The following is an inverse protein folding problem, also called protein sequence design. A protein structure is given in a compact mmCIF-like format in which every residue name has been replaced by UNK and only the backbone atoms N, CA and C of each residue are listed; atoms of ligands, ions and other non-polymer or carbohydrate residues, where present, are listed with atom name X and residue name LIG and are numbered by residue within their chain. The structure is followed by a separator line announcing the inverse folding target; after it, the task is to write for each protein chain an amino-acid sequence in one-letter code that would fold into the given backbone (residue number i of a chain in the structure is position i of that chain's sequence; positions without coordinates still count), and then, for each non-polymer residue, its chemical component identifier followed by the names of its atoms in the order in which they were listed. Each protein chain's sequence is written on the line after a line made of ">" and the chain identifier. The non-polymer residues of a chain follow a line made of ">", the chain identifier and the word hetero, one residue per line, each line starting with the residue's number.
data_IF_149088412829
#
_entry.id   IF_149088412829
#
_cell.length_a   1.000
_cell.length_b   1.000
_cell.length_c   1.000
_cell.angle_alpha   90.00
_cell.angle_beta   90.00
_cell.angle_gamma   90.00
#
_symmetry.space_group_name_H-M   'P 1'
#
loop_
_entity.id
_entity.type
_entity.pdbx_description
1 polymer ?
#
# COMPACT_ATOMS: atom_id res chain seq x y z
N UNK A 1 15.01 -6.16 10.34
CA UNK A 1 13.86 -5.19 9.91
C UNK A 1 13.50 -5.37 8.49
N UNK A 2 12.03 -5.64 8.38
CA UNK A 2 11.22 -6.42 7.07
C UNK A 2 10.27 -5.05 6.83
N UNK A 3 10.42 -4.48 5.41
CA UNK A 3 9.87 -3.14 5.04
C UNK A 3 7.99 -3.97 3.97
N UNK A 4 7.61 -3.04 4.63
CA UNK A 4 6.35 -3.25 4.61
C UNK A 4 5.94 -2.33 3.14
N UNK A 5 5.41 -1.73 1.71
CA UNK A 5 5.33 -1.00 0.89
C UNK A 5 4.10 -0.50 0.55
N UNK A 6 3.40 0.86 0.76
CA UNK A 6 2.20 0.70 0.18
C UNK A 6 2.78 2.26 -0.62
N UNK A 7 1.56 1.34 -1.93
CA UNK A 7 1.56 1.76 -3.62
C UNK A 7 0.34 2.14 -3.45
N UNK A 8 -0.05 3.96 -3.93
CA UNK A 8 -1.29 4.70 -4.53
C UNK A 8 -0.92 4.33 -5.98
N UNK A 9 -2.52 5.40 -6.24
CA UNK A 9 -2.27 5.69 -7.88
C UNK A 9 -2.70 7.42 -7.97
N UNK A 10 -1.45 8.01 -7.96
CA UNK A 10 -1.86 9.52 -8.13
C UNK A 10 -1.97 10.13 -9.47
N UNK A 11 -2.68 11.14 -9.76
CA UNK A 11 -3.22 12.02 -11.01
C UNK A 11 -1.91 12.15 -11.95
N UNK A 12 -1.23 12.46 -11.68
CA UNK A 12 0.51 12.63 -12.40
C UNK A 12 1.09 11.28 -12.87
N UNK A 13 0.35 10.12 -12.68
CA UNK A 13 1.22 8.62 -12.89
C UNK A 13 0.72 8.72 -14.44
N UNK A 14 1.85 8.77 -15.55
CA UNK A 14 1.95 8.20 -16.45
C UNK A 14 1.08 6.43 -16.95
N UNK A 15 1.47 6.03 -16.08
CA UNK A 15 1.04 4.41 -16.38
C UNK A 15 -0.26 3.99 -16.02
N UNK A 16 -1.09 4.79 -16.47
CA UNK A 16 -2.52 4.57 -16.62
C UNK A 16 -3.45 4.46 -18.12
N UNK A 17 -3.80 4.01 -17.98
CA UNK A 17 -4.51 3.72 -19.62
C UNK A 17 -6.14 4.19 -19.19
N UNK A 18 -5.71 5.50 -20.07
CA UNK A 18 -6.94 6.46 -19.65
C UNK A 18 -7.87 6.42 -21.18
N UNK A 19 -7.75 5.99 -21.91
CA UNK A 19 -8.12 6.28 -22.68
C UNK A 19 -9.32 5.52 -23.03
N UNK A 20 -10.73 6.18 -23.52
CA UNK A 20 -11.97 6.08 -23.43
C UNK A 20 -12.63 5.36 -21.81
N UNK A 21 -11.45 5.96 -20.44
CA UNK A 21 -11.43 5.97 -19.17
C UNK A 21 -12.01 7.14 -18.45
N UNK A 22 -13.05 7.17 -17.33
CA UNK A 22 -13.34 7.85 -16.67
C UNK A 22 -12.93 8.05 -15.28
N UNK A 23 -11.75 8.72 -14.76
CA UNK A 23 -11.00 8.73 -13.58
C UNK A 23 -11.04 9.80 -12.79
N UNK A 24 -11.45 9.30 -11.47
CA UNK A 24 -11.89 10.67 -10.44
C UNK A 24 -10.57 10.29 -9.05
N UNK A 25 -10.00 11.69 -8.99
CA UNK A 25 -8.94 10.88 -7.65
C UNK A 25 -9.72 11.98 -6.72
N UNK A 26 -9.92 11.61 -5.59
CA UNK A 26 -10.58 11.63 -4.56
C UNK A 26 -8.98 12.72 -3.63
N UNK A 27 -9.95 13.63 -2.46
CA UNK A 27 -8.93 14.00 -1.63
C UNK A 27 -8.22 13.31 -0.45
N UNK A 28 -9.36 11.91 -0.31
CA UNK A 28 -8.14 11.09 0.83
C UNK A 28 -7.42 9.84 -0.64
N UNK A 29 -7.20 10.24 -1.74
CA UNK A 29 -6.22 9.17 -1.94
C UNK A 29 -6.79 8.15 -2.91
N UNK A 30 -8.10 8.14 -3.13
CA UNK A 30 -8.85 7.41 -3.76
C UNK A 30 -9.31 7.24 -4.94
N UNK A 31 -9.06 6.21 -6.14
CA UNK A 31 -9.34 6.83 -7.30
C UNK A 31 -10.46 5.63 -7.92
N UNK A 32 -11.19 6.52 -8.37
CA UNK A 32 -12.67 5.42 -9.20
C UNK A 32 -12.05 5.77 -10.89
N UNK A 33 -12.73 4.54 -11.45
CA UNK A 33 -11.92 3.84 -12.55
C UNK A 33 -13.47 3.20 -13.05
N UNK A 34 -13.72 3.70 -14.57
CA UNK A 34 -14.78 3.16 -15.51
C UNK A 34 -14.42 3.19 -16.66
N UNK A 35 -14.39 2.51 -17.64
CA UNK A 35 -14.51 2.10 -18.65
C UNK A 35 -14.79 0.94 -19.28
N UNK A 36 -16.06 1.19 -19.87
CA UNK A 36 -17.20 0.13 -20.22
C UNK A 36 -16.33 -0.66 -21.39
N UNK A 37 -15.89 0.42 -21.97
CA UNK A 37 -15.44 -0.10 -23.73
C UNK A 37 -14.03 -0.68 -23.62
N UNK A 38 -13.33 -0.48 -22.78
CA UNK A 38 -12.09 -1.46 -22.70
C UNK A 38 -12.25 -2.55 -22.63
N UNK A 39 -11.30 -3.53 -23.32
CA UNK A 39 -11.70 -4.97 -23.61
C UNK A 39 -10.71 -5.65 -21.98
N UNK A 40 -11.66 -6.88 -21.82
CA UNK A 40 -10.60 -7.79 -20.99
C UNK A 40 -9.00 -7.86 -21.34
N UNK A 41 -8.73 -8.49 -20.38
CA UNK A 41 -6.87 -8.58 -20.26
C UNK A 41 -6.08 -7.10 -20.69
N UNK A 42 -6.83 -6.11 -20.70
CA UNK A 42 -6.37 -4.67 -20.47
C UNK A 42 -5.52 -4.21 -19.35
N UNK A 43 -4.52 -3.44 -19.22
CA UNK A 43 -4.08 -3.21 -17.76
C UNK A 43 -4.95 -2.03 -18.03
N UNK A 44 -5.32 -1.24 -16.57
CA UNK A 44 -5.77 -0.52 -16.14
C UNK A 44 -4.96 0.85 -15.45
N UNK A 45 -3.87 0.04 -14.55
CA UNK A 45 -2.99 1.00 -14.45
C UNK A 45 -1.93 0.21 -13.77
N UNK A 46 -0.44 0.35 -14.00
CA UNK A 46 0.66 -0.61 -13.51
C UNK A 46 1.70 0.72 -12.90
N UNK A 47 2.34 -0.61 -11.95
CA UNK A 47 3.59 0.15 -11.13
C UNK A 47 5.06 -0.95 -11.70
N UNK A 48 5.91 -0.07 -11.67
CA UNK A 48 7.37 -0.74 -12.23
C UNK A 48 8.71 -0.21 -11.64
N UNK A 49 9.14 -1.43 -11.70
CA UNK A 49 10.74 -0.95 -11.38
C UNK A 49 11.62 -0.23 -12.51
N UNK A 50 11.50 -0.06 -13.58
CA UNK A 50 11.74 0.79 -15.01
C UNK A 50 10.96 0.82 -15.81
N UNK A 51 11.33 2.50 -15.98
CA UNK A 51 10.57 2.55 -17.20
C UNK A 51 11.30 2.39 -18.34
N UNK A 52 10.12 1.98 -19.61
CA UNK A 52 10.95 2.00 -20.64
C UNK A 52 10.49 3.49 -21.93
N UNK A 53 11.87 3.61 -21.66
CA UNK A 53 12.40 5.48 -22.31
C UNK A 53 13.19 6.07 -21.75
N UNK A 54 14.55 6.80 -21.59
CA UNK A 54 15.52 7.16 -21.30
C UNK A 54 14.50 8.59 -20.81
N UNK A 55 15.31 9.01 -19.43
CA UNK A 55 16.03 10.07 -19.02
C UNK A 55 15.42 10.15 -16.77
N UNK A 56 16.04 9.50 -16.80
CA UNK A 56 16.30 9.53 -15.20
C UNK A 56 16.68 10.76 -14.62
N UNK A 57 16.44 12.31 -14.70
CA UNK A 57 16.67 13.12 -14.85
C UNK A 57 15.86 14.15 -14.72
N UNK A 58 14.78 13.63 -14.54
CA UNK A 58 13.31 14.51 -14.54
C UNK A 58 13.47 14.87 -12.53
N UNK A 59 12.93 15.82 -12.02
CA UNK A 59 12.40 16.45 -10.62
C UNK A 59 11.66 15.27 -10.50
N UNK A 60 10.68 14.80 -11.11
CA UNK A 60 9.53 14.15 -10.78
C UNK A 60 9.39 12.51 -10.41
N UNK A 61 10.79 11.94 -10.24
CA UNK A 61 10.66 10.17 -11.03
C UNK A 61 10.73 10.15 -9.94
N UNK A 62 11.63 10.19 -8.63
CA UNK A 62 12.30 9.24 -8.12
C UNK A 62 11.20 8.86 -6.92
N UNK A 63 9.80 8.97 -6.84
CA UNK A 63 8.51 8.41 -6.18
C UNK A 63 7.67 7.45 -6.56
N UNK A 64 7.95 7.05 -8.02
CA UNK A 64 7.10 6.55 -8.62
C UNK A 64 7.51 5.22 -9.34
N UNK A 65 8.49 4.43 -8.74
CA UNK A 65 8.78 3.73 -9.40
C UNK A 65 9.03 2.47 -8.16
N UNK A 66 8.86 1.22 -8.66
CA UNK A 66 8.77 0.12 -7.24
C UNK A 66 10.01 -0.14 -6.75
N UNK A 67 10.11 -0.39 -5.39
CA UNK A 67 10.94 -0.89 -4.89
C UNK A 67 11.86 -1.69 -5.43
N UNK A 68 13.49 -2.01 -5.11
CA UNK A 68 14.06 -3.18 -5.56
C UNK A 68 13.81 -4.41 -4.30
N UNK A 69 12.97 -5.20 -4.72
CA UNK A 69 12.81 -6.50 -3.59
C UNK A 69 13.83 -7.21 -3.26
N UNK A 70 14.30 -7.79 -2.37
CA UNK A 70 14.93 -9.06 -2.17
C UNK A 70 14.70 -9.99 -2.44
N UNK A 71 15.81 -11.38 -3.39
CA UNK A 71 15.69 -11.95 -3.75
C UNK A 71 15.44 -13.23 -3.55
N UNK A 72 14.60 -14.60 -3.98
CA UNK A 72 14.46 -15.80 -3.11
C UNK A 72 13.67 -15.38 -1.51
N UNK A 73 13.26 -14.33 -1.88
CA UNK A 73 12.05 -13.87 -0.19
C UNK A 73 10.39 -13.56 -0.95
N UNK A 74 9.42 -14.30 -0.18
CA UNK A 74 8.41 -14.51 -0.23
C UNK A 74 7.82 -13.37 -0.23
N UNK A 75 6.40 -12.68 -0.82
CA UNK A 75 6.25 -11.62 -0.41
C UNK A 75 4.48 -11.93 -0.65
N UNK A 76 3.92 -11.01 -0.06
CA UNK A 76 2.39 -10.95 -0.25
C UNK A 76 1.73 -9.76 -0.82
N UNK A 77 1.16 -9.75 -2.08
CA UNK A 77 0.51 -8.32 -2.77
C UNK A 77 -0.77 -8.34 -2.24
N UNK A 78 -1.60 -7.03 -1.61
CA UNK A 78 -2.76 -7.08 -0.98
C UNK A 78 -3.06 -6.10 -1.90
N UNK A 79 -4.39 -5.86 -2.90
CA UNK A 79 -5.50 -5.01 -3.67
C UNK A 79 -6.16 -4.59 -2.34
N UNK A 80 -6.25 -3.43 -2.08
CA UNK A 80 -7.65 -3.22 -1.43
C UNK A 80 -8.42 -2.27 -2.79
N UNK A 81 -9.34 -2.39 -2.99
CA UNK A 81 -10.24 -2.05 -3.75
C UNK A 81 -11.81 -2.63 -3.93
N UNK A 82 -12.83 -1.80 -4.57
CA UNK A 82 -13.85 -2.24 -4.71
C UNK A 82 -14.56 -2.70 -5.95
N UNK A 83 -14.26 -3.90 -6.70
CA UNK A 83 -14.70 -3.72 -7.90
C UNK A 83 -16.22 -4.30 -8.58
N UNK A 84 -16.70 -3.78 -9.07
CA UNK A 84 -18.43 -4.36 -9.22
C UNK A 84 -18.26 -4.56 -10.80
N UNK A 85 -18.63 -5.35 -11.27
CA UNK A 85 -19.09 -6.70 -10.46
C UNK A 85 -17.65 -7.72 -9.81
N UNK A 86 -18.02 -8.05 -9.04
CA UNK A 86 -16.61 -8.85 -7.88
C UNK A 86 -15.99 -9.85 -8.81
N UNK A 87 -14.80 -9.70 -8.58
CA UNK A 87 -13.45 -9.79 -8.76
C UNK A 87 -13.44 -9.51 -11.00
N UNK A 88 -14.08 -8.59 -11.50
CA UNK A 88 -13.58 -8.00 -12.27
C UNK A 88 -12.64 -7.23 -12.69
N UNK A 89 -11.53 -7.46 -11.59
CA UNK A 89 -10.46 -6.53 -11.75
C UNK A 89 -9.67 -7.19 -10.78
N UNK A 90 -8.09 -8.00 -11.53
CA UNK A 90 -7.18 -8.81 -11.04
C UNK A 90 -6.03 -8.39 -10.77
N UNK A 91 -5.43 -8.84 -10.27
CA UNK A 91 -3.93 -8.24 -9.95
C UNK A 91 -2.80 -8.89 -10.84
N UNK A 92 -2.17 -8.28 -11.78
CA UNK A 92 -0.87 -9.32 -12.40
C UNK A 92 0.48 -9.09 -11.80
N UNK A 93 1.70 -9.99 -11.80
CA UNK A 93 2.84 -9.76 -11.83
C UNK A 93 3.43 -10.32 -13.30
N UNK A 94 4.22 -9.02 -13.61
CA UNK A 94 5.35 -9.22 -14.85
C UNK A 94 6.47 -9.29 -14.45
N UNK A 95 7.64 -10.28 -14.54
CA UNK A 95 8.65 -9.90 -14.54
C UNK A 95 9.87 -10.52 -15.47
N UNK A 96 11.29 -9.31 -15.44
CA UNK A 96 11.63 -9.31 -16.71
C UNK A 96 13.37 -9.71 -15.95
N UNK A 97 14.21 -10.85 -17.59
CA UNK A 97 15.89 -10.24 -16.92
C UNK A 97 16.61 -9.53 -17.23
N UNK A 98 17.32 -9.77 -17.05
CA UNK A 98 18.85 -8.91 -17.30
C UNK A 98 18.82 -8.37 -18.69
N UNK A 99 18.09 -8.79 -19.46
CA UNK A 99 17.93 -8.30 -21.54
C UNK A 99 16.51 -7.78 -21.80
N UNK A 100 15.49 -7.42 -20.62
CA UNK A 100 14.23 -7.28 -20.56
C UNK A 100 13.47 -7.82 -21.41
N UNK A 101 13.75 -9.49 -21.20
CA UNK A 101 12.81 -10.10 -21.89
C UNK A 101 12.00 -11.02 -20.70
N UNK A 102 10.99 -10.96 -20.97
CA UNK A 102 9.86 -11.57 -20.20
C UNK A 102 10.29 -12.75 -19.28
N UNK A 103 10.69 -12.93 -17.93
CA UNK A 103 11.34 -14.24 -17.24
C UNK A 103 9.78 -14.84 -17.06
N UNK A 104 8.95 -13.91 -16.23
CA UNK A 104 7.53 -14.73 -15.71
C UNK A 104 6.60 -13.72 -15.67
N UNK A 105 5.60 -14.74 -15.63
CA UNK A 105 4.10 -14.14 -15.71
C UNK A 105 3.14 -14.88 -14.50
N UNK A 106 2.44 -13.69 -13.29
CA UNK A 106 1.52 -14.55 -12.47
C UNK A 106 -0.16 -13.28 -12.12
N UNK A 107 -1.01 -14.46 -11.86
CA UNK A 107 -1.69 -13.52 -11.66
C UNK A 107 -2.90 -13.94 -10.74
N UNK A 108 -3.46 -12.75 -10.16
CA UNK A 108 -5.34 -13.28 -9.18
C UNK A 108 -5.74 -12.47 -9.68
N UNK A 109 -7.07 -13.37 -9.85
CA UNK A 109 -8.38 -12.05 -9.60
C UNK A 109 -9.03 -11.85 -8.75
N UNK A 110 -7.99 -12.51 -7.26
CA UNK A 110 -8.54 -12.13 -5.68
C UNK A 110 -7.93 -10.80 -5.54
N UNK A 111 -8.05 -10.50 -4.58
CA UNK A 111 -7.26 -8.83 -4.06
C UNK A 111 -6.23 -9.45 -3.15
N UNK A 112 -5.29 -10.88 -3.98
CA UNK A 112 -4.34 -11.21 -2.88
C UNK A 112 -3.12 -12.20 -4.19
N UNK A 113 -1.60 -11.89 -4.59
CA UNK A 113 -1.44 -12.37 -5.01
C UNK A 113 0.18 -12.44 -4.12
N UNK A 114 0.41 -14.30 -3.34
CA UNK A 114 1.94 -14.37 -3.26
C UNK A 114 2.79 -14.45 -4.97
N UNK A 115 4.17 -14.48 -4.05
CA UNK A 115 5.03 -14.29 -5.13
C UNK A 115 6.93 -14.27 -4.76
N UNK A 116 6.99 -14.55 -5.36
CA UNK A 116 8.79 -14.51 -4.99
C UNK A 116 10.04 -14.30 -5.92
N UNK A 117 10.79 -13.41 -6.25
CA UNK A 117 11.69 -12.88 -7.04
C UNK A 117 12.45 -13.86 -7.09
N UNK A 118 13.12 -14.47 -7.94
CA UNK A 118 14.50 -15.21 -8.35
C UNK A 118 15.26 -14.80 -8.97
N UNK A 119 16.92 -15.13 -8.58
CA UNK A 119 18.39 -14.37 -8.87
C UNK A 119 17.97 -13.51 -10.33
N UNK A 120 17.53 -14.58 -11.29
CA UNK A 120 17.32 -14.06 -12.96
C UNK A 120 16.22 -12.87 -13.07
N UNK A 121 15.53 -12.86 -12.15
CA UNK A 121 14.06 -11.87 -12.45
C UNK A 121 14.79 -10.15 -11.94
N UNK A 122 15.12 -9.68 -12.89
CA UNK A 122 15.93 -8.31 -12.10
C UNK A 122 15.07 -6.86 -12.45
N UNK A 123 13.94 -6.78 -12.91
CA UNK A 123 12.79 -6.42 -13.05
C UNK A 123 11.43 -6.23 -12.97
N UNK A 124 10.56 -5.89 -12.53
CA UNK A 124 9.11 -6.49 -12.49
C UNK A 124 8.28 -5.33 -12.33
N UNK A 125 7.25 -5.86 -12.68
CA UNK A 125 5.72 -4.71 -12.82
C UNK A 125 4.81 -5.46 -12.02
N UNK A 126 3.54 -4.63 -11.51
CA UNK A 126 2.37 -5.34 -11.17
C UNK A 126 1.38 -3.96 -11.88
N UNK A 127 0.26 -4.53 -11.97
CA UNK A 127 -0.66 -4.45 -13.16
C UNK A 127 -2.10 -4.58 -12.10
N UNK A 128 -2.91 -3.61 -12.15
CA UNK A 128 -4.40 -3.87 -12.53
C UNK A 128 -4.79 -4.30 -13.81
N UNK A 129 -5.76 -5.50 -13.57
CA UNK A 129 -5.93 -6.07 -15.09
C UNK A 129 -7.66 -5.85 -14.95
N UNK A 130 -8.38 -5.64 -16.61
CA UNK A 130 -9.59 -5.29 -15.97
C UNK A 130 -10.09 -6.45 -16.83
N UNK A 131 -11.44 -6.73 -16.31
CA UNK A 131 -12.14 -8.09 -17.27
C UNK A 131 -13.16 -7.38 -17.39
N UNK A 132 -14.18 -7.98 -16.78
CA UNK A 132 -15.67 -7.44 -16.78
C UNK A 132 -16.41 -6.12 -16.19
N UNK A 133 -15.29 -5.49 -15.51
CA UNK A 133 -15.30 -4.64 -14.82
C UNK A 133 -16.17 -3.34 -15.46
N UNK A 134 -17.31 -3.22 -14.59
CA UNK A 134 -17.70 -1.96 -15.17
C UNK A 134 -17.62 -0.39 -13.99
N UNK A 135 -17.17 -0.70 -12.75
CA UNK A 135 -16.75 0.13 -12.37
C UNK A 135 -15.28 -0.25 -11.12
N UNK A 136 -14.71 0.65 -11.23
CA UNK A 136 -13.94 -0.10 -9.93
C UNK A 136 -13.07 1.27 -8.95
N UNK A 137 -12.81 1.08 -7.49
CA UNK A 137 -12.59 1.94 -6.53
C UNK A 137 -11.11 1.32 -6.53
N UNK A 138 -10.37 2.00 -6.57
CA UNK A 138 -9.15 1.85 -6.03
C UNK A 138 -8.81 2.42 -4.59
N UNK A 139 -8.15 2.02 -3.65
CA UNK A 139 -8.05 2.49 -2.47
C UNK A 139 -5.92 2.32 -1.95
N UNK A 140 -5.86 0.82 -2.32
CA UNK A 140 -4.81 1.09 -2.33
C UNK A 140 -3.67 -0.17 -2.34
N UNK A 141 -2.45 -0.60 -2.14
CA UNK A 141 -1.77 -1.53 -2.73
C UNK A 141 -0.67 -2.05 -1.60
N UNK A 142 -0.53 -3.03 -1.23
CA UNK A 142 0.52 -3.41 -0.57
C UNK A 142 1.28 -4.85 -0.79
N UNK A 143 3.07 -4.26 -0.43
CA UNK A 143 3.66 -5.47 -0.35
C UNK A 143 3.90 -5.96 0.56
N UNK A 144 4.00 -6.88 1.12
CA UNK A 144 4.06 -7.16 2.10
C UNK A 144 5.04 -8.61 2.83
N UNK A 145 6.12 -8.66 3.17
CA UNK A 145 7.14 -9.51 3.61
C UNK A 145 6.41 -11.11 3.94
N UNK A 146 6.66 -12.09 3.60
CA UNK A 146 6.38 -13.49 4.22
C UNK A 146 6.09 -13.39 5.42
N UNK A 147 6.98 -13.21 6.27
CA UNK A 147 7.81 -13.38 7.60
C UNK A 147 6.19 -12.30 8.29
N UNK A 148 6.42 -11.35 7.89
CA UNK A 148 5.10 -10.29 8.83
C UNK A 148 3.71 -11.27 8.43
N UNK A 149 3.38 -11.31 6.83
CA UNK A 149 2.74 -12.27 6.68
C UNK A 149 2.17 -13.37 7.56
N UNK A 150 3.00 -14.34 8.03
CA UNK A 150 2.97 -15.30 8.66
C UNK A 150 2.25 -14.41 9.86
N UNK A 151 2.97 -13.60 10.96
CA UNK A 151 2.43 -13.57 11.90
C UNK A 151 1.30 -12.39 12.33
N UNK A 152 0.88 -11.95 11.25
CA UNK A 152 0.04 -10.74 10.98
C UNK A 152 -1.49 -11.06 9.72
N UNK A 153 -2.82 -10.47 10.18
CA UNK A 153 -3.70 -10.27 9.84
C UNK A 153 -3.56 -8.88 9.35
N UNK A 154 -3.50 -8.79 7.94
CA UNK A 154 -2.89 -7.84 7.34
C UNK A 154 -4.39 -6.98 7.10
N UNK A 155 -4.98 -5.99 7.62
CA UNK A 155 -6.26 -5.50 7.29
C UNK A 155 -6.59 -3.91 7.18
N UNK A 156 -6.57 -3.89 6.07
CA UNK A 156 -6.29 -1.97 5.52
C UNK A 156 -7.35 -1.67 5.78
N UNK A 157 -7.67 -0.25 6.28
CA UNK A 157 -8.27 0.86 6.52
C UNK A 157 -8.36 2.16 6.12
N UNK A 158 -9.00 2.29 5.06
CA UNK A 158 -8.65 3.18 3.78
C UNK A 158 -9.45 4.64 4.37
N UNK A 159 -10.64 4.30 4.97
CA UNK A 159 -11.94 5.61 5.61
C UNK A 159 -10.85 6.29 6.46
N UNK A 160 -9.46 5.78 7.10
CA UNK A 160 -9.08 6.12 8.33
C UNK A 160 -7.45 6.21 7.84
N UNK A 161 -7.39 6.61 6.17
CA UNK A 161 -5.61 6.49 5.79
C UNK A 161 -4.59 5.21 6.42
N UNK A 162 -5.28 4.15 7.19
CA UNK A 162 -4.74 2.83 7.81
C UNK A 162 -4.30 1.84 7.47
N UNK A 163 -3.64 0.98 7.91
CA UNK A 163 -3.51 -0.62 8.27
C UNK A 163 -3.18 -0.63 9.18
N UNK A 164 -4.25 -2.06 9.72
CA UNK A 164 -4.22 -2.58 11.07
C UNK A 164 -3.12 -3.76 10.53
N UNK A 165 -2.12 -4.23 11.45
CA UNK A 165 -1.89 -5.76 11.69
C UNK A 165 -1.27 -6.33 12.69
N UNK A 166 -2.82 -7.22 12.53
CA UNK A 166 -3.36 -7.61 14.05
C UNK A 166 -2.90 -9.27 13.80
N UNK A 167 -1.93 -9.52 15.40
CA UNK A 167 -1.40 -11.07 15.22
C UNK A 167 -2.21 -11.94 15.54
N UNK A 168 -2.15 -12.85 14.87
CA UNK A 168 -3.04 -13.74 14.17
C UNK A 168 -2.98 -14.87 15.73
N UNK A 169 -1.87 -15.12 16.59
CA UNK A 169 -2.07 -15.70 17.24
C UNK A 169 -2.02 -14.99 19.10
N UNK A 170 -2.23 -14.07 19.19
CA UNK A 170 -2.73 -13.10 20.36
C UNK A 170 -4.03 -12.95 20.57
N UNK A 171 -4.51 -13.57 21.79
CA UNK A 171 -5.86 -13.56 22.42
C UNK A 171 -5.47 -13.34 24.15
N UNK A 172 -5.09 -11.73 23.99
CA UNK A 172 -5.13 -10.94 25.18
C UNK A 172 -6.00 -9.64 25.27
N UNK A 173 -6.96 -9.86 26.37
CA UNK A 173 -7.28 -8.28 26.61
C UNK A 173 -6.36 -7.71 27.13
N UNK A 174 -6.55 -5.90 27.38
CA UNK A 174 -5.27 -5.59 28.04
C UNK A 174 -4.17 -5.13 27.36
N UNK A 175 -4.30 -5.39 26.12
CA UNK A 175 -2.73 -4.87 25.50
C UNK A 175 -2.75 -3.67 25.04
N UNK A 176 -1.03 -3.56 25.41
CA UNK A 176 -0.49 -2.13 24.51
C UNK A 176 -0.27 -2.50 22.69
N UNK A 177 -0.32 -1.50 22.16
CA UNK A 177 -0.26 -1.35 21.16
C UNK A 177 0.72 -0.19 20.68
N UNK A 178 0.94 -0.65 19.14
CA UNK A 178 1.93 0.44 18.91
C UNK A 178 1.30 1.12 17.06
N UNK A 179 1.39 2.32 18.01
CA UNK A 179 0.93 2.69 16.42
C UNK A 179 2.41 3.93 15.53
N UNK A 180 2.12 4.00 14.38
CA UNK A 180 3.35 4.33 13.58
C UNK A 180 2.58 5.42 12.42
N UNK A 181 3.00 6.93 12.65
CA UNK A 181 2.35 8.16 12.07
C UNK A 181 3.49 7.89 10.49
N UNK A 182 3.42 8.33 9.86
CA UNK A 182 3.99 8.45 7.99
C UNK A 182 3.14 9.85 7.75
N UNK A 183 3.72 10.71 6.93
CA UNK A 183 3.75 11.34 5.86
C UNK A 183 3.61 10.70 4.37
N UNK A 184 2.37 10.70 4.23
CA UNK A 184 2.29 9.80 2.30
C UNK A 184 2.36 11.14 1.83
N UNK A 185 3.36 10.82 1.20
CA UNK A 185 3.75 12.34 -0.15
C UNK A 185 4.35 11.49 -1.34
N UNK A 186 4.27 10.16 -1.88
CA UNK A 186 4.75 9.65 -3.13
C UNK A 186 4.02 8.37 -3.14
N UNK A 187 4.18 7.72 -4.27
CA UNK A 187 3.62 6.76 -5.17
C UNK A 187 3.79 5.50 -4.38
N UNK A 188 5.07 5.78 -3.98
CA UNK A 188 5.34 4.08 -2.91
C UNK A 188 5.81 5.03 -1.40
N UNK A 189 5.38 4.21 -0.82
CA UNK A 189 5.85 4.62 0.86
C UNK A 189 6.31 3.24 1.72
N UNK A 190 7.40 3.16 1.42
CA UNK A 190 8.28 2.56 2.31
C UNK A 190 8.44 2.46 3.93
N UNK A 191 7.46 0.98 4.98
CA UNK A 191 7.37 1.53 5.89
C UNK A 191 8.41 0.61 6.83
N UNK A 192 9.60 0.78 7.06
CA UNK A 192 10.30 -0.48 7.81
C UNK A 192 9.34 -0.72 8.96
N UNK A 193 9.38 -1.93 9.29
CA UNK A 193 8.52 -3.04 10.42
C UNK A 193 9.65 -3.67 11.24
N UNK A 194 9.88 -3.30 12.32
CA UNK A 194 10.46 -4.09 13.60
C UNK A 194 9.85 -5.47 13.84
N UNK A 195 10.31 -7.02 13.40
CA UNK A 195 9.32 -7.86 13.91
C UNK A 195 9.30 -8.25 15.20
N UNK A 196 9.69 -7.20 16.06
CA UNK A 196 9.80 -7.61 17.37
C UNK A 196 9.10 -7.15 18.84
N UNK A 197 7.62 -6.33 17.90
CA UNK A 197 6.54 -6.34 19.22
C UNK A 197 5.58 -7.36 18.59
N UNK A 198 6.29 -8.83 18.85
CA UNK A 198 5.49 -9.50 17.84
C UNK A 198 3.99 -10.17 18.52
N UNK A 199 3.68 -9.48 19.15
CA UNK A 199 2.08 -9.77 19.51
C UNK A 199 1.17 -8.86 19.75
N UNK A 200 1.02 -7.48 19.23
CA UNK A 200 0.67 -6.55 20.24
C UNK A 200 -0.21 -5.96 18.54
N UNK A 201 -1.02 -5.59 18.64
CA UNK A 201 -1.71 -4.98 17.33
C UNK A 201 -1.25 -3.82 17.07
N UNK A 202 -0.10 -3.53 15.87
CA UNK A 202 -0.01 -2.53 15.01
C UNK A 202 -0.63 -1.87 13.92
N UNK A 203 -0.64 -0.43 14.14
CA UNK A 203 -1.42 0.60 13.04
C UNK A 203 -0.25 1.38 12.73
N UNK A 204 -0.53 1.64 11.23
CA UNK A 204 0.34 2.63 10.92
C UNK A 204 -0.88 3.28 10.10
N UNK A 205 -0.50 4.45 10.25
CA UNK A 205 -1.39 6.04 9.64
C UNK A 205 -0.53 6.54 9.12
N UNK A 206 -0.92 6.76 7.83
CA UNK A 206 -0.41 7.63 6.51
C UNK A 206 -1.06 8.90 6.89
N UNK A 207 -0.41 10.12 7.08
CA UNK A 207 -0.72 11.44 6.87
C UNK A 207 -0.59 12.29 6.29
N UNK A 208 -1.49 13.74 5.86
CA UNK A 208 -0.65 14.52 4.82
C UNK A 208 -0.32 15.85 5.85
N UNK A 209 0.64 16.70 5.17
CA UNK A 209 0.44 17.99 5.84
C UNK A 209 -0.33 19.00 6.36
N UNK A 210 -1.52 18.43 5.64
CA UNK A 210 -2.88 19.28 6.48
C UNK A 210 -3.71 18.32 7.42
N UNK A 211 -3.16 17.67 8.11
CA UNK A 211 -3.81 16.63 8.80
C UNK A 211 -3.46 17.55 10.22
N UNK A 212 -4.44 17.97 10.93
CA UNK A 212 -4.43 18.33 12.83
C UNK A 212 -4.02 17.16 13.34
N UNK A 213 -3.61 18.01 14.25
CA UNK A 213 -3.42 17.19 15.69
C UNK A 213 -4.99 16.21 16.21
N UNK A 214 -6.00 16.85 16.46
CA UNK A 214 -7.41 16.50 16.44
C UNK A 214 -7.86 15.44 15.82
N UNK A 215 -7.16 15.38 14.41
CA UNK A 215 -7.57 14.28 13.49
C UNK A 215 -6.63 12.56 13.70
N UNK A 216 -5.50 13.39 14.23
CA UNK A 216 -4.82 12.09 14.56
C UNK A 216 -5.16 11.33 16.26
N UNK A 217 -5.74 12.35 16.96
CA UNK A 217 -6.29 12.21 18.13
C UNK A 217 -7.56 11.44 18.03
N UNK A 218 -8.22 11.45 17.04
CA UNK A 218 -9.10 10.93 16.71
C UNK A 218 -8.60 9.32 16.22
N UNK A 219 -8.27 9.37 15.41
CA UNK A 219 -7.18 7.82 15.11
C UNK A 219 -6.59 7.06 16.30
N UNK A 220 -6.18 7.95 17.46
CA UNK A 220 -5.53 7.10 18.35
C UNK A 220 -6.56 6.64 18.80
N UNK A 221 -7.82 6.99 19.32
CA UNK A 221 -9.26 7.11 19.96
C UNK A 221 -9.78 6.07 19.31
N UNK A 222 -9.31 5.91 18.02
CA UNK A 222 -10.69 5.10 16.91
C UNK A 222 -9.69 3.60 17.63
N UNK A 223 -7.93 3.92 17.30
CA UNK A 223 -7.31 2.02 17.72
C UNK A 223 -7.33 1.89 18.81
N UNK A 224 -7.31 2.78 19.97
CA UNK A 224 -7.83 2.26 21.36
C UNK A 224 -9.16 1.24 21.20
N UNK A 225 -9.82 1.84 20.76
CA UNK A 225 -11.50 1.08 20.75
C UNK A 225 -11.15 0.03 20.17
N UNK A 226 -10.88 0.12 19.16
CA UNK A 226 -10.99 -1.19 18.00
C UNK A 226 -10.46 -2.50 18.49
N UNK A 227 -9.51 -2.04 19.31
CA UNK A 227 -8.69 -3.17 19.88
C UNK A 227 -8.96 -3.03 21.62
N UNK A 228 -9.53 -2.58 21.76
CA UNK A 228 -9.93 -2.17 23.61
C UNK A 228 -8.22 -2.47 24.06
N UNK A 229 -7.51 -1.07 23.59
CA UNK A 229 -6.46 -1.06 24.39
C UNK A 229 -5.76 -0.45 25.37
N UNK A 230 -5.15 -0.95 26.40
CA UNK A 230 -5.03 0.20 27.74
C UNK A 230 -3.69 1.65 27.25
N UNK A 231 -2.72 1.14 26.62
CA UNK A 231 -1.60 1.91 25.99
C UNK A 231 -0.78 2.30 24.52
N UNK A 232 -1.06 2.86 23.67
CA UNK A 232 -0.45 2.72 22.55
C UNK A 232 0.49 3.46 22.38
N UNK A 233 1.60 3.46 22.24
CA UNK A 233 2.97 3.74 22.12
C UNK A 233 3.09 4.10 20.61
N UNK A 234 3.20 5.70 20.16
CA UNK A 234 3.47 6.41 19.35
C UNK A 234 5.00 6.67 18.58
N UNK A 235 5.02 6.15 17.34
CA UNK A 235 6.29 6.52 16.82
C UNK A 235 6.11 7.25 15.46
N UNK A 236 6.79 8.11 15.26
CA UNK A 236 7.26 8.93 13.60
C UNK A 236 7.91 8.21 13.15
N UNK A 237 7.62 8.16 11.66
CA UNK A 237 8.51 7.46 10.71
C UNK A 237 9.08 8.51 10.11
N UNK A 238 9.11 10.00 9.82
CA UNK A 238 9.54 10.95 9.60
C UNK A 238 8.81 12.39 10.12
N UNK A 239 10.27 13.62 9.52
CA UNK A 239 9.67 14.80 10.82
C UNK A 239 8.31 15.54 10.80
N UNK A 240 7.68 14.90 9.10
CA UNK A 240 6.37 15.84 9.26
C UNK A 240 5.20 15.28 10.10
N UNK A 241 5.06 13.68 10.35
CA UNK A 241 5.13 12.93 11.40
C UNK A 241 5.28 13.46 13.08
N UNK A 242 6.55 13.74 12.99
CA UNK A 242 7.47 13.86 14.80
C UNK A 242 6.72 15.17 14.85
N UNK A 243 6.11 16.21 13.84
CA UNK A 243 6.16 17.56 13.84
C UNK A 243 4.28 17.25 14.73
N UNK A 244 3.69 16.90 13.83
CA UNK A 244 2.11 16.45 14.16
C UNK A 244 2.50 15.58 15.71
N UNK A 245 2.91 14.47 16.07
CA UNK A 245 2.65 14.22 17.42
C UNK A 245 3.53 15.27 18.73
N UNK A 246 4.06 15.83 17.96
CA UNK A 246 4.77 16.78 19.44
C UNK A 246 3.30 17.84 19.66
N UNK A 247 2.58 18.61 18.20
CA UNK A 247 1.79 19.19 18.51
C UNK A 247 0.36 18.56 19.64
N UNK A 248 0.07 17.13 19.17
CA UNK A 248 -0.60 16.60 20.05
C UNK A 248 -0.38 16.91 21.19
N UNK A 249 0.96 16.14 21.25
CA UNK A 249 1.70 15.72 23.01
C UNK A 249 1.33 17.11 23.79
N UNK A 250 1.38 18.28 23.33
CA UNK A 250 1.52 20.03 23.41
C UNK A 250 -0.52 20.66 24.02
N UNK A 251 -1.31 19.60 23.31
CA UNK A 251 -2.22 20.15 23.35
C UNK A 251 -2.71 19.36 24.60
N UNK A 252 -2.44 18.67 25.61
CA UNK A 252 -2.40 17.89 26.32
C UNK A 252 -1.75 18.40 27.67
N UNK A 253 -1.72 19.58 27.92
CA UNK A 253 -1.28 20.52 29.10
C UNK A 253 -1.76 21.81 28.85
#
# INVERSE_FOLDING_TARGET
>A
MKTIYGLTWDASDPNTDSYGSQIAYDLNGFVRYQNLLQPAGKRIHWWETKHPQGNAQGPHYGSKLLPQLPRNEKFHLLLDGTASPADSVGIKLVTYDQNQQLANESMSLTNHLSFELTNDEQDYEFSLVKFNNQQFVFKGLFIVPDEIWQLFTIKPRFEMAAIDLIPKDSVKKGTEGTMMIRNFNRVVDATPFATLPALQPNRIVWVTASWSASELEQKLADFKTDFDLQSVKLTAGDLVSQRLLNEMQQSDI
#
